data_IF_489196205422
#
_entry.id   IF_489196205422
#
_cell.length_a   1.000
_cell.length_b   1.000
_cell.length_c   1.000
_cell.angle_alpha   90.00
_cell.angle_beta   90.00
_cell.angle_gamma   90.00
#
_symmetry.space_group_name_H-M   'P 1'
#
loop_
_entity.id
_entity.type
_entity.pdbx_description
1 polymer ?
#
# COMPACT_ATOMS: atom_id res chain seq x y z
N UNK A 1 -9.40 15.22 8.04
CA UNK A 1 -10.32 14.89 7.03
C UNK A 1 -9.48 14.32 5.64
N UNK A 2 -8.72 13.38 6.03
CA UNK A 2 -7.81 12.95 4.66
C UNK A 2 -8.36 11.85 4.68
N UNK A 3 -8.53 10.84 4.90
CA UNK A 3 -8.98 9.72 4.25
C UNK A 3 -10.41 9.51 3.20
N UNK A 4 -11.31 10.61 3.50
CA UNK A 4 -12.45 10.38 2.37
C UNK A 4 -11.86 11.27 1.18
N UNK A 5 -10.65 12.19 0.60
CA UNK A 5 -10.17 12.92 -0.26
C UNK A 5 -9.70 11.18 -0.80
N UNK A 6 -8.65 11.10 -0.36
CA UNK A 6 -8.10 9.02 -1.00
C UNK A 6 -9.39 8.64 -1.11
N UNK A 7 -10.20 8.17 -0.32
CA UNK A 7 -11.20 7.40 -0.81
C UNK A 7 -11.75 7.56 -2.03
N UNK A 8 -12.43 9.05 -2.36
CA UNK A 8 -12.67 9.17 -3.97
C UNK A 8 -11.79 9.57 -4.43
N UNK A 9 -10.43 9.45 -4.31
CA UNK A 9 -9.38 9.53 -5.73
C UNK A 9 -9.41 8.01 -5.99
N UNK A 10 -9.16 6.99 -4.93
CA UNK A 10 -9.24 5.30 -4.88
C UNK A 10 -10.60 5.04 -5.94
N UNK A 11 -12.18 5.63 -5.64
CA UNK A 11 -12.83 5.14 -6.24
C UNK A 11 -12.58 6.00 -7.83
N UNK A 12 -12.41 7.07 -7.93
CA UNK A 12 -12.53 7.51 -9.38
C UNK A 12 -10.99 6.58 -10.52
N UNK A 13 -10.31 6.81 -9.76
CA UNK A 13 -9.30 5.54 -10.66
C UNK A 13 -9.55 4.24 -10.86
N UNK A 14 -11.01 3.25 -9.96
CA UNK A 14 -11.32 2.16 -9.99
C UNK A 14 -12.08 2.03 -11.39
N UNK A 15 -12.94 3.53 -11.18
CA UNK A 15 -13.99 3.93 -12.64
C UNK A 15 -12.69 4.32 -13.90
N UNK A 16 -11.81 4.34 -13.70
CA UNK A 16 -11.44 4.74 -14.97
C UNK A 16 -10.42 3.35 -15.36
N UNK A 17 -9.98 2.80 -14.46
CA UNK A 17 -9.20 1.59 -14.42
C UNK A 17 -9.60 0.80 -13.80
N UNK A 18 -10.85 0.33 -14.86
CA UNK A 18 -11.70 -1.17 -13.56
C UNK A 18 -11.04 -2.25 -13.56
N UNK A 19 -9.74 -2.66 -13.65
CA UNK A 19 -9.28 -3.79 -14.06
C UNK A 19 -8.22 -3.84 -12.87
N UNK A 20 -7.96 -2.40 -12.29
CA UNK A 20 -6.47 -2.71 -11.31
C UNK A 20 -6.95 -2.83 -10.19
N UNK A 21 -6.08 -3.66 -9.28
CA UNK A 21 -6.33 -4.09 -8.01
C UNK A 21 -6.26 -3.15 -7.29
N UNK A 22 -6.47 -2.85 -5.63
CA UNK A 22 -7.08 -2.09 -4.52
C UNK A 22 -5.07 -1.78 -4.54
N UNK A 23 -4.20 -2.63 -4.55
CA UNK A 23 -2.55 -2.48 -4.50
C UNK A 23 -1.99 -1.50 -5.95
N UNK A 24 -2.67 -2.01 -6.90
CA UNK A 24 -2.58 -0.87 -8.08
C UNK A 24 -2.87 0.43 -7.79
N UNK A 25 -4.24 0.50 -7.55
CA UNK A 25 -4.64 2.12 -7.21
C UNK A 25 -3.75 2.84 -6.15
N UNK A 26 -3.77 2.03 -4.88
CA UNK A 26 -2.32 2.33 -4.12
C UNK A 26 -1.15 2.78 -4.32
N UNK A 27 -0.56 1.95 -5.49
CA UNK A 27 1.15 2.50 -6.02
C UNK A 27 0.92 3.89 -6.71
N UNK A 28 -0.44 3.75 -7.30
CA UNK A 28 -0.56 4.60 -8.32
C UNK A 28 -0.82 6.24 -7.81
N UNK A 29 -1.21 6.11 -6.41
CA UNK A 29 -1.78 7.03 -5.29
C UNK A 29 0.16 7.42 -5.01
N UNK A 30 0.62 6.50 -4.18
CA UNK A 30 2.05 6.49 -3.59
C UNK A 30 2.87 7.33 -4.47
N UNK A 31 3.03 6.34 -5.69
CA UNK A 31 4.56 6.84 -6.53
C UNK A 31 4.16 8.25 -7.23
N UNK A 32 3.38 8.47 -7.69
CA UNK A 32 3.15 9.95 -8.23
C UNK A 32 2.62 11.14 -6.80
N UNK A 33 2.65 10.59 -5.62
CA UNK A 33 2.66 12.03 -4.93
C UNK A 33 3.78 12.80 -4.60
N UNK A 34 3.57 14.19 -4.45
CA UNK A 34 4.39 15.27 -3.81
C UNK A 34 5.12 15.06 -2.75
N UNK A 35 6.46 15.25 -2.67
CA UNK A 35 7.51 15.20 -1.86
C UNK A 35 7.84 17.02 -1.05
N UNK A 36 7.13 17.78 -1.77
CA UNK A 36 7.79 19.12 -1.99
C UNK A 36 6.37 19.68 -1.91
N UNK A 37 6.27 21.23 -1.47
CA UNK A 37 5.12 21.86 -1.23
C UNK A 37 5.14 23.03 -2.16
N UNK A 38 4.41 23.63 -2.05
CA UNK A 38 4.10 24.64 -3.34
C UNK A 38 5.30 25.77 -3.56
N UNK A 39 6.22 25.68 -2.49
CA UNK A 39 7.34 26.55 -2.66
C UNK A 39 8.57 25.46 -2.88
N UNK A 40 8.77 24.58 -3.81
CA UNK A 40 9.19 23.21 -4.35
C UNK A 40 10.49 23.06 -2.99
N UNK A 41 10.01 23.32 -1.82
CA UNK A 41 10.80 23.28 -0.42
C UNK A 41 10.24 21.63 -0.01
N UNK A 42 10.63 20.80 0.59
CA UNK A 42 10.42 19.46 1.68
C UNK A 42 9.12 20.30 2.37
N UNK A 43 8.03 18.99 2.24
CA UNK A 43 7.21 19.02 3.21
C UNK A 43 7.39 19.39 4.65
N UNK A 44 7.00 19.71 5.65
CA UNK A 44 7.30 20.54 7.08
C UNK A 44 6.17 20.00 7.92
N UNK A 45 6.05 19.49 9.15
CA UNK A 45 5.39 19.17 10.49
C UNK A 45 5.28 20.57 10.80
N UNK A 46 3.77 20.67 12.09
CA UNK A 46 3.46 21.62 12.42
C UNK A 46 4.41 22.56 13.35
N UNK A 47 5.20 21.52 13.16
CA UNK A 47 6.55 22.04 14.39
C UNK A 47 7.57 22.92 13.48
N UNK A 48 7.19 22.12 12.10
CA UNK A 48 8.26 23.13 11.19
C UNK A 48 9.76 21.94 10.72
N UNK A 49 9.56 21.57 11.85
CA UNK A 49 10.39 20.06 11.02
C UNK A 49 10.29 19.33 9.90
N UNK A 50 11.46 18.78 9.16
CA UNK A 50 11.11 18.26 7.80
C UNK A 50 10.45 16.81 7.86
N UNK A 51 9.04 16.57 7.13
CA UNK A 51 8.37 15.43 7.58
C UNK A 51 9.11 14.29 6.84
N UNK A 52 8.92 13.07 7.20
CA UNK A 52 9.42 11.95 7.13
C UNK A 52 8.71 11.20 6.49
N UNK A 53 8.49 9.70 6.09
CA UNK A 53 7.80 9.00 5.74
C UNK A 53 6.77 8.60 6.40
N UNK A 54 7.42 8.60 7.74
CA UNK A 54 6.59 8.22 9.49
C UNK A 54 5.38 9.60 9.36
N UNK A 55 5.47 10.78 8.64
CA UNK A 55 4.40 11.67 9.06
C UNK A 55 4.08 11.78 8.07
N UNK A 56 4.29 11.78 6.50
CA UNK A 56 3.35 11.92 5.26
C UNK A 56 3.37 10.47 4.38
N UNK A 57 4.24 9.80 4.90
CA UNK A 57 4.46 8.08 3.64
C UNK A 57 4.44 8.44 2.45
N UNK A 58 4.06 8.62 1.49
CA UNK A 58 4.81 9.20 0.60
C UNK A 58 4.64 10.32 -0.41
N UNK A 59 4.12 10.79 0.62
CA UNK A 59 3.94 12.63 0.55
C UNK A 59 2.28 13.27 0.19
N UNK A 60 1.68 14.10 -0.68
CA UNK A 60 1.31 14.90 -0.69
C UNK A 60 -0.02 14.46 -2.03
N UNK A 61 -0.97 13.81 -2.42
CA UNK A 61 -1.54 13.21 -3.15
C UNK A 61 -1.62 14.40 -4.61
N UNK A 62 -0.90 13.57 -5.79
CA UNK A 62 -1.15 14.14 -7.27
C UNK A 62 -2.19 13.53 -8.05
N UNK A 63 -3.68 14.35 -7.54
CA UNK A 63 -4.56 13.61 -8.40
C UNK A 63 -4.39 13.17 -9.66
N UNK A 64 -3.38 14.23 -10.94
CA UNK A 64 -3.31 13.97 -12.24
C UNK A 64 -2.50 13.20 -12.71
N UNK A 65 -1.55 12.89 -11.85
CA UNK A 65 -0.14 11.81 -11.95
C UNK A 65 -0.40 10.18 -11.57
N UNK A 66 -1.54 10.54 -10.76
CA UNK A 66 -1.91 8.95 -10.06
C UNK A 66 -2.77 8.36 -11.26
N UNK A 67 -3.53 9.03 -12.24
CA UNK A 67 -4.41 8.12 -13.50
C UNK A 67 -3.23 7.74 -14.33
N UNK A 68 -1.88 8.07 -14.37
CA UNK A 68 -1.27 7.95 -15.64
C UNK A 68 0.44 7.60 -14.53
N UNK A 69 0.49 6.74 -13.83
CA UNK A 69 1.51 6.49 -13.11
C UNK A 69 2.62 5.71 -13.81
N UNK A 70 2.36 5.18 -14.88
CA UNK A 70 3.80 4.18 -16.05
C UNK A 70 3.93 3.10 -15.02
N UNK A 71 3.95 2.81 -13.89
CA UNK A 71 4.01 1.37 -13.20
C UNK A 71 3.47 1.40 -12.32
N UNK A 72 2.96 0.37 -11.56
CA UNK A 72 2.36 0.21 -10.34
C UNK A 72 3.13 -0.98 -9.63
N UNK A 73 3.10 -1.09 -8.68
CA UNK A 73 3.66 -2.03 -7.77
C UNK A 73 2.30 -3.32 -7.12
N UNK A 74 2.08 -4.04 -7.76
CA UNK A 74 0.70 -5.52 -7.83
C UNK A 74 1.41 -6.47 -6.93
N UNK A 75 -0.25 -6.49 -5.98
CA UNK A 75 -0.17 -7.65 -4.95
C UNK A 75 -1.29 -8.39 -4.90
N UNK A 76 -1.53 -9.50 -4.96
CA UNK A 76 -2.61 -10.85 -4.53
C UNK A 76 -2.74 -10.47 -2.69
N UNK A 77 -4.11 -11.32 -2.86
CA UNK A 77 -4.21 -11.96 -1.55
C UNK A 77 -3.50 -12.79 -1.01
N UNK A 78 -2.35 -13.84 -1.94
CA UNK A 78 -1.98 -14.88 -1.68
C UNK A 78 -0.17 -13.86 -1.17
N UNK A 79 -0.13 -12.71 -1.20
CA UNK A 79 1.10 -12.30 -0.81
C UNK A 79 0.82 -11.90 0.19
N UNK A 80 -0.29 -10.97 0.46
CA UNK A 80 -0.52 -11.10 2.17
C UNK A 80 -0.89 -12.27 2.86
N UNK A 81 -0.74 -13.31 2.64
CA UNK A 81 -1.00 -14.25 3.52
C UNK A 81 0.04 -14.78 3.37
N UNK A 82 1.42 -14.85 2.55
CA UNK A 82 2.76 -15.41 2.72
C UNK A 82 3.60 -13.91 3.55
N UNK A 83 2.81 -12.99 3.66
CA UNK A 83 3.45 -12.20 4.63
C UNK A 83 3.16 -12.44 5.84
N UNK A 84 1.92 -12.93 6.27
CA UNK A 84 1.24 -13.27 7.58
C UNK A 84 2.15 -14.58 7.67
N UNK A 85 2.77 -15.44 7.46
CA UNK A 85 3.15 -16.97 7.51
C UNK A 85 4.90 -16.03 7.88
N UNK A 86 5.37 -15.10 6.97
CA UNK A 86 6.82 -14.88 7.56
C UNK A 86 6.99 -14.31 8.57
N UNK A 87 5.56 -13.52 9.31
CA UNK A 87 5.59 -12.87 11.06
C UNK A 87 5.44 -14.13 11.50
N UNK A 88 5.36 -14.99 11.29
CA UNK A 88 5.16 -16.61 12.19
C UNK A 88 3.54 -16.35 12.78
N UNK A 89 2.37 -15.98 11.81
CA UNK A 89 1.56 -16.23 12.62
C UNK A 89 0.74 -17.45 11.89
N UNK A 90 0.36 -18.03 12.98
CA UNK A 90 -0.44 -19.43 12.98
C UNK A 90 -1.42 -19.22 12.18
N UNK A 91 -1.53 -20.61 11.06
CA UNK A 91 -2.62 -20.47 10.34
C UNK A 91 -3.81 -20.49 10.53
N UNK A 92 -4.47 -20.87 11.99
CA UNK A 92 -5.37 -20.52 12.71
C UNK A 92 -5.71 -18.53 13.02
N UNK A 93 -4.78 -18.09 12.60
CA UNK A 93 -4.97 -16.52 13.37
C UNK A 93 -5.00 -16.13 12.00
N UNK A 94 -3.93 -16.57 11.00
CA UNK A 94 -4.60 -16.36 9.39
C UNK A 94 -6.00 -16.10 8.79
N UNK A 95 -6.51 -17.44 9.21
CA UNK A 95 -7.51 -18.04 8.86
C UNK A 95 -8.76 -16.66 9.88
N UNK A 96 -8.38 -16.57 10.59
CA UNK A 96 -9.08 -15.55 11.34
C UNK A 96 -9.31 -14.46 10.77
N UNK A 97 -8.09 -14.02 10.25
CA UNK A 97 -7.89 -12.48 10.17
C UNK A 97 -8.75 -12.41 7.92
N UNK A 98 -8.27 -13.66 7.62
CA UNK A 98 -8.53 -13.98 5.82
C UNK A 98 -9.39 -15.03 5.93
N UNK A 99 -11.06 -15.33 5.74
CA UNK A 99 -11.90 -15.73 5.87
C UNK A 99 -12.19 -16.80 4.84
N UNK A 100 -11.35 -16.08 3.58
CA UNK A 100 -11.57 -16.98 2.11
C UNK A 100 -9.63 -18.15 1.81
N UNK A 101 -9.30 -18.22 3.25
CA UNK A 101 -8.17 -19.30 3.00
C UNK A 101 -8.55 -20.28 3.28
N UNK A 102 -8.44 -21.45 2.49
CA UNK A 102 -8.84 -23.16 2.67
C UNK A 102 -8.76 -23.68 4.51
N UNK A 103 -9.08 -24.16 4.71
CA UNK A 103 -9.28 -24.74 5.51
C UNK A 103 -8.05 -25.78 6.08
N UNK A 104 -7.72 -26.67 5.00
CA UNK A 104 -6.06 -27.55 4.70
C UNK A 104 -5.18 -26.25 4.10
N UNK A 105 -4.76 -24.60 4.08
CA UNK A 105 -3.65 -24.04 3.92
C UNK A 105 -2.43 -24.33 5.80
N UNK A 106 -1.64 -24.18 5.13
CA UNK A 106 -0.67 -24.11 5.90
C UNK A 106 0.68 -23.33 5.12
N UNK A 107 1.21 -22.59 6.40
CA UNK A 107 2.22 -21.75 5.97
C UNK A 107 3.22 -22.68 4.87
N UNK A 108 4.39 -22.35 4.28
CA UNK A 108 5.32 -22.60 3.61
C UNK A 108 6.47 -22.73 4.38
N UNK A 109 7.44 -23.93 4.57
CA UNK A 109 8.31 -24.52 5.50
C UNK A 109 9.61 -23.59 5.59
N UNK A 110 9.53 -22.32 4.21
CA UNK A 110 10.42 -21.79 4.15
C UNK A 110 10.11 -20.06 4.65
N UNK A 111 8.79 -19.69 5.47
CA UNK A 111 8.50 -19.06 5.62
C UNK A 111 9.60 -18.28 6.77
N UNK A 112 10.17 -17.15 6.78
CA UNK A 112 10.71 -16.59 7.68
C UNK A 112 11.09 -15.30 8.08
N UNK A 113 11.32 -14.38 9.05
CA UNK A 113 11.35 -12.99 8.83
C UNK A 113 12.20 -12.30 7.79
N UNK A 114 13.01 -12.88 7.26
CA UNK A 114 14.09 -12.58 6.20
C UNK A 114 12.84 -11.87 5.35
N UNK A 115 12.27 -12.83 5.06
CA UNK A 115 11.50 -12.81 3.43
C UNK A 115 9.84 -11.63 3.76
N UNK A 116 9.70 -10.99 5.14
CA UNK A 116 9.18 -10.26 5.17
C UNK A 116 8.75 -8.81 3.89
N UNK A 117 10.08 -8.47 4.10
CA UNK A 117 10.66 -7.35 3.45
C UNK A 117 10.16 -7.38 1.20
N UNK A 118 10.06 -8.71 0.99
CA UNK A 118 10.27 -8.99 -0.23
C UNK A 118 8.74 -9.07 -0.66
N UNK A 119 7.31 -8.11 0.51
CA UNK A 119 6.28 -7.76 -0.24
C UNK A 119 6.67 -6.52 -0.85
N UNK A 120 5.96 -6.45 -2.41
CA UNK A 120 6.29 -5.89 -3.61
C UNK A 120 5.18 -4.75 -3.06
N UNK A 121 5.82 -3.61 -2.26
CA UNK A 121 5.37 -2.55 -1.78
C UNK A 121 5.89 -1.17 -2.17
N UNK A 122 5.81 0.07 -2.07
CA UNK A 122 5.89 1.12 -2.62
C UNK A 122 6.13 2.31 -0.90
#
# INVERSE_FOLDING_TARGET
MSCPHVSGLAAALKSWHPKWSPSAIRSAIMTTAFQTNNLHSPIKTDDGAVATPYDIGAGEINLLGSFRPGLVYKTSTTDYVQFLCNMGYSASRIRAIASTVPNNFSCPRDSCPDLISNMNYD
#
